data_IF_781397106751
#
_entry.id   IF_781397106751
#
_cell.length_a   1.000
_cell.length_b   1.000
_cell.length_c   1.000
_cell.angle_alpha   90.00
_cell.angle_beta   90.00
_cell.angle_gamma   90.00
#
_symmetry.space_group_name_H-M   'P 1'
#
loop_
_entity.id
_entity.type
_entity.pdbx_description
1 polymer ?
#
# COMPACT_ATOMS: atom_id res chain seq x y z
N UNK A 1 -8.60 -3.24 15.60
CA UNK A 1 -7.83 -5.12 15.26
C UNK A 1 -9.06 -4.96 14.11
N UNK A 2 -8.45 -4.81 12.95
CA UNK A 2 -8.98 -4.99 11.88
C UNK A 2 -9.43 -6.90 10.86
N UNK A 3 -10.16 -6.96 10.56
CA UNK A 3 -9.79 -8.37 9.48
C UNK A 3 -9.93 -7.96 8.13
N UNK A 4 -9.18 -8.35 7.43
CA UNK A 4 -9.48 -8.44 5.80
C UNK A 4 -10.81 -9.07 5.27
N UNK A 5 -11.31 -10.40 5.99
CA UNK A 5 -12.24 -11.31 5.65
C UNK A 5 -13.55 -10.14 4.24
N UNK A 6 -14.03 -9.09 5.04
CA UNK A 6 -14.64 -7.71 4.56
C UNK A 6 -14.53 -7.65 3.24
N UNK A 7 -13.27 -7.10 3.25
CA UNK A 7 -12.40 -6.77 1.78
C UNK A 7 -12.76 -7.57 1.09
N UNK A 8 -11.73 -8.88 1.55
CA UNK A 8 -11.81 -10.11 0.06
C UNK A 8 -13.62 -10.31 -0.30
N UNK A 9 -13.94 -10.47 0.91
CA UNK A 9 -16.00 -10.63 0.28
C UNK A 9 -16.31 -9.78 -0.57
N UNK A 10 -16.05 -8.48 -0.67
CA UNK A 10 -16.20 -7.44 -1.30
C UNK A 10 -15.33 -7.50 -2.51
N UNK A 11 -14.38 -7.63 -2.52
CA UNK A 11 -13.82 -7.95 -3.81
C UNK A 11 -13.71 -8.74 -4.42
N UNK A 12 -13.99 -9.96 -4.18
CA UNK A 12 -14.48 -11.00 -4.83
C UNK A 12 -16.25 -10.68 -5.90
N UNK A 13 -16.77 -10.31 -4.82
CA UNK A 13 -18.49 -10.05 -5.40
C UNK A 13 -18.35 -8.84 -6.45
N UNK A 14 -17.68 -8.03 -6.40
CA UNK A 14 -17.02 -6.74 -6.85
C UNK A 14 -16.48 -7.00 -8.09
N UNK A 15 -14.87 -8.28 -8.28
CA UNK A 15 -14.61 -8.74 -9.66
C UNK A 15 -15.80 -9.60 -10.54
N UNK A 16 -16.50 -10.14 -9.93
CA UNK A 16 -17.63 -10.76 -10.45
C UNK A 16 -18.11 -10.20 -11.25
N UNK A 17 -18.88 -8.88 -10.70
CA UNK A 17 -19.75 -7.67 -11.16
C UNK A 17 -19.11 -7.13 -12.36
N UNK A 18 -17.64 -7.10 -12.42
CA UNK A 18 -16.93 -6.11 -13.23
C UNK A 18 -16.40 -7.39 -14.82
N UNK A 19 -16.72 -8.56 -14.21
CA UNK A 19 -16.67 -9.68 -15.63
C UNK A 19 -15.23 -9.60 -15.73
N UNK A 20 -15.37 -9.88 -17.19
CA UNK A 20 -13.96 -9.50 -17.94
C UNK A 20 -13.73 -8.28 -18.60
N UNK A 21 -14.13 -7.73 -18.68
CA UNK A 21 -14.08 -6.28 -18.98
C UNK A 21 -14.22 -4.78 -18.93
N UNK A 22 -13.83 -5.19 -17.09
CA UNK A 22 -13.93 -4.24 -16.44
C UNK A 22 -12.61 -4.39 -15.20
N UNK A 23 -11.81 -3.32 -14.85
CA UNK A 23 -10.88 -3.43 -14.01
C UNK A 23 -11.19 -2.85 -12.49
N UNK A 24 -10.96 -3.33 -11.12
CA UNK A 24 -11.10 -2.80 -10.24
C UNK A 24 -10.03 -1.93 -9.79
N UNK A 25 -10.53 -0.47 -9.43
CA UNK A 25 -9.44 0.48 -8.91
C UNK A 25 -9.64 0.20 -7.26
N UNK A 26 -8.50 -0.31 -6.82
CA UNK A 26 -8.13 -0.07 -5.59
C UNK A 26 -6.93 1.24 -5.46
N UNK A 27 -7.73 2.54 -4.51
CA UNK A 27 -6.80 3.81 -4.47
C UNK A 27 -5.69 3.58 -2.97
N UNK A 28 -4.85 3.99 -2.74
CA UNK A 28 -4.03 4.27 -1.51
C UNK A 28 -4.85 5.43 -0.76
N UNK A 29 -5.77 6.28 -1.49
CA UNK A 29 -6.28 7.06 -0.64
C UNK A 29 -7.16 8.25 -1.79
N UNK A 30 -7.68 9.32 -1.14
CA UNK A 30 -8.28 9.98 -1.89
C UNK A 30 -8.35 11.34 -1.14
N UNK A 31 -9.14 12.91 -2.11
CA UNK A 31 -9.67 14.02 -1.50
C UNK A 31 -10.30 13.81 -0.14
N UNK A 32 -11.30 12.81 -0.11
CA UNK A 32 -12.62 12.64 0.82
C UNK A 32 -11.93 11.98 1.90
N UNK A 33 -10.57 11.40 1.74
CA UNK A 33 -10.39 10.20 2.60
C UNK A 33 -9.19 10.88 3.74
N UNK A 34 -9.26 10.02 4.57
CA UNK A 34 -7.72 10.15 5.85
C UNK A 34 -6.47 9.50 4.86
N UNK A 35 -5.56 10.19 4.64
CA UNK A 35 -4.12 9.55 4.22
C UNK A 35 -4.07 8.36 5.16
N UNK A 36 -3.13 7.63 4.19
CA UNK A 36 -2.73 6.25 5.02
C UNK A 36 -1.86 6.30 6.19
N UNK A 37 -0.70 7.75 6.09
CA UNK A 37 0.03 8.01 6.83
C UNK A 37 -0.20 8.40 7.97
N UNK A 38 -2.22 8.46 8.36
CA UNK A 38 -2.52 9.04 9.45
C UNK A 38 -2.33 7.48 10.81
N UNK A 39 -2.69 6.65 10.01
CA UNK A 39 -2.65 5.61 10.97
C UNK A 39 -1.49 4.17 10.88
N UNK A 40 -1.09 4.50 9.61
CA UNK A 40 0.13 3.74 9.52
C UNK A 40 1.19 4.31 9.63
N UNK A 41 2.80 3.88 10.01
CA UNK A 41 4.16 4.63 10.26
C UNK A 41 4.80 3.30 9.73
N UNK A 42 5.74 3.37 9.30
CA UNK A 42 6.96 3.32 8.82
C UNK A 42 7.06 1.91 7.63
N UNK A 43 7.14 0.43 8.17
CA UNK A 43 6.97 -0.54 7.65
C UNK A 43 5.54 -0.65 7.00
N UNK A 44 4.42 -0.30 8.11
CA UNK A 44 3.37 -0.66 7.97
C UNK A 44 2.84 -0.29 6.61
N UNK A 45 3.52 0.89 6.08
CA UNK A 45 2.56 2.14 4.78
C UNK A 45 3.01 1.02 3.81
N UNK A 46 5.02 0.05 3.69
CA UNK A 46 5.27 -0.51 2.98
C UNK A 46 4.68 -1.53 2.41
N UNK A 47 3.91 -2.16 3.84
CA UNK A 47 3.30 -3.31 3.67
C UNK A 47 1.87 -3.49 2.92
N UNK A 48 1.20 -2.06 3.30
CA UNK A 48 0.17 -1.45 2.76
C UNK A 48 0.42 -1.34 1.35
N UNK A 49 1.32 -0.54 0.94
CA UNK A 49 1.82 -0.66 -0.63
C UNK A 49 1.95 -1.77 -1.70
N UNK A 50 2.78 -2.81 -0.82
CA UNK A 50 2.67 -4.35 -0.93
C UNK A 50 1.16 -4.71 -1.28
N UNK A 51 0.33 -5.19 -0.38
CA UNK A 51 -0.52 -5.23 -0.76
C UNK A 51 -1.78 -4.60 -1.86
N UNK A 52 -1.75 -3.10 -2.20
CA UNK A 52 -1.95 -2.52 -3.15
C UNK A 52 -1.43 -2.50 -4.32
N UNK A 53 -0.01 -2.65 -4.69
CA UNK A 53 0.32 -2.72 -5.70
C UNK A 53 0.74 -4.56 -6.41
N UNK A 54 -0.05 -5.50 -5.43
CA UNK A 54 0.14 -6.47 -5.84
C UNK A 54 -1.68 -7.18 -6.21
N UNK A 55 -2.30 -6.35 -6.04
CA UNK A 55 -3.97 -6.87 -5.86
C UNK A 55 -4.02 -6.46 -8.08
N UNK A 56 -4.65 -7.59 -8.41
CA UNK A 56 -5.05 -7.44 -9.91
C UNK A 56 -6.47 -6.20 -9.96
N UNK A 57 -6.25 -5.76 -11.11
CA UNK A 57 -6.86 -4.53 -11.52
C UNK A 57 -5.84 -2.83 -11.57
N UNK A 58 -6.61 -1.98 -11.64
CA UNK A 58 -5.90 -0.89 -11.43
C UNK A 58 -5.41 -0.13 -10.43
N UNK A 59 -4.63 0.00 -9.15
CA UNK A 59 -3.80 0.88 -8.52
C UNK A 59 -4.15 2.11 -8.98
N UNK A 60 -4.72 3.11 -7.86
CA UNK A 60 -4.29 4.57 -7.93
C UNK A 60 -3.51 4.83 -6.49
N UNK A 61 -2.57 5.19 -6.93
CA UNK A 61 -1.67 5.90 -5.74
C UNK A 61 -2.20 7.51 -5.55
N UNK A 62 -2.84 8.15 -4.45
CA UNK A 62 -3.09 9.22 -4.13
C UNK A 62 -1.92 10.18 -3.87
N UNK A 63 -1.48 11.19 -4.56
CA UNK A 63 -0.35 11.88 -4.38
C UNK A 63 0.40 12.14 -3.51
N UNK A 64 1.30 12.23 -2.76
CA UNK A 64 2.03 11.76 -1.29
C UNK A 64 2.35 11.07 -0.50
N UNK A 65 1.14 9.80 -0.55
CA UNK A 65 1.04 8.52 -0.12
C UNK A 65 1.96 7.73 0.03
N UNK A 66 2.90 8.45 -1.29
CA UNK A 66 4.30 7.33 -2.00
C UNK A 66 5.55 8.21 -1.02
N UNK A 67 5.00 9.06 -0.54
CA UNK A 67 6.09 9.43 0.37
C UNK A 67 5.73 9.65 2.15
N UNK A 68 5.05 9.06 2.02
CA UNK A 68 4.01 9.25 3.29
C UNK A 68 3.81 10.32 4.01
N UNK A 69 3.23 11.17 3.02
CA UNK A 69 2.80 12.49 3.80
C UNK A 69 0.84 12.48 4.46
N UNK A 70 1.33 13.21 5.51
CA UNK A 70 1.10 12.88 6.59
C UNK A 70 -0.89 13.82 6.49
N UNK A 71 -1.63 13.77 7.26
CA UNK A 71 -3.24 14.34 7.32
C UNK A 71 -2.91 15.72 7.96
N UNK A 72 -2.73 16.74 7.47
CA UNK A 72 -2.98 17.74 8.67
C UNK A 72 -4.12 18.13 9.19
N UNK A 73 -3.78 17.62 10.49
CA UNK A 73 -5.18 17.78 12.00
C UNK A 73 -5.35 19.50 12.12
N UNK A 74 -6.34 19.09 12.67
CA UNK A 74 -7.20 20.69 13.17
C UNK A 74 -7.65 21.68 11.94
N UNK A 75 -7.25 21.50 10.45
CA UNK A 75 -7.74 22.98 9.35
C UNK A 75 -9.01 22.33 9.56
N UNK A 76 -9.61 24.13 8.95
CA UNK A 76 -11.23 24.37 8.91
C UNK A 76 -11.13 24.21 7.56
N UNK A 77 -12.09 23.71 7.34
CA UNK A 77 -12.53 23.37 6.15
C UNK A 77 -12.89 24.45 5.35
N UNK A 78 -12.27 25.04 4.29
CA UNK A 78 -12.67 25.92 3.22
C UNK A 78 -14.03 26.07 2.33
N UNK A 79 -14.13 25.01 1.96
CA UNK A 79 -15.25 24.35 1.17
C UNK A 79 -16.59 24.28 2.09
N UNK A 80 -16.66 24.49 3.27
CA UNK A 80 -17.94 23.79 4.39
C UNK A 80 -18.02 22.64 4.34
N UNK A 81 -18.64 21.78 5.36
CA UNK A 81 -18.91 20.56 5.36
C UNK A 81 -17.82 19.88 6.48
N UNK A 82 -17.37 18.30 5.46
CA UNK A 82 -16.59 17.69 6.53
C UNK A 82 -15.30 18.05 6.62
N UNK A 83 -14.73 17.39 7.79
CA UNK A 83 -13.49 17.62 8.48
C UNK A 83 -12.33 16.63 7.54
N UNK A 84 -12.09 17.11 6.30
CA UNK A 84 -11.39 16.32 5.28
C UNK A 84 -10.49 16.86 4.69
N UNK A 85 -9.97 18.26 5.20
CA UNK A 85 -9.28 18.99 4.65
C UNK A 85 -8.03 18.80 4.73
N UNK A 86 -7.62 18.19 5.57
CA UNK A 86 -6.04 17.44 5.87
C UNK A 86 -5.06 16.39 5.08
N UNK A 87 -6.21 16.12 3.91
CA UNK A 87 -5.76 14.94 3.17
C UNK A 87 -5.19 15.84 1.74
N UNK A 88 -5.91 17.20 1.55
CA UNK A 88 -5.95 17.92 0.66
C UNK A 88 -4.21 18.65 0.81
N UNK A 89 -3.56 18.59 1.69
CA UNK A 89 -1.97 19.74 1.97
C UNK A 89 -1.34 19.33 0.72
N UNK A 90 -0.84 20.54 0.05
CA UNK A 90 0.23 20.75 -1.07
C UNK A 90 1.26 19.34 -1.08
N UNK A 91 1.59 19.36 -2.34
CA UNK A 91 2.53 17.97 -2.18
C UNK A 91 3.94 19.06 -1.69
N UNK A 92 4.70 18.10 -0.89
CA UNK A 92 5.82 18.84 -0.13
C UNK A 92 7.46 18.03 -1.35
N UNK A 93 8.10 18.96 -1.99
CA UNK A 93 8.77 18.66 -2.82
C UNK A 93 10.41 18.57 -2.10
N UNK A 94 10.62 19.68 -1.34
CA UNK A 94 11.73 19.58 -1.20
C UNK A 94 11.73 21.42 0.32
N UNK A 95 12.78 21.59 0.95
CA UNK A 95 12.95 22.20 2.54
C UNK A 95 12.66 23.80 1.68
N UNK A 96 12.39 24.43 0.85
CA UNK A 96 12.41 25.83 0.26
C UNK A 96 11.00 26.02 0.50
N UNK A 97 10.97 27.48 0.53
CA UNK A 97 9.61 28.04 1.23
C UNK A 97 8.17 26.92 0.49
N UNK A 98 7.19 26.90 1.16
CA UNK A 98 6.07 26.21 0.89
C UNK A 98 6.66 24.96 0.80
N UNK A 99 7.47 24.12 0.79
CA UNK A 99 7.81 22.70 0.92
C UNK A 99 8.22 22.79 -0.64
N UNK A 100 8.83 23.77 -1.56
CA UNK A 100 9.21 24.07 -2.83
C UNK A 100 7.44 23.65 -3.72
N UNK A 101 6.19 23.83 -3.00
CA UNK A 101 4.50 24.22 -4.24
C UNK A 101 4.48 25.30 -4.34
N UNK A 102 4.88 26.29 -3.86
CA UNK A 102 4.72 27.81 -4.51
C UNK A 102 5.55 28.76 -4.08
N UNK A 103 5.72 29.98 -4.88
CA UNK A 103 6.51 30.92 -4.61
C UNK A 103 5.45 31.94 -3.63
N UNK A 104 4.45 31.70 -3.45
CA UNK A 104 3.28 32.73 -2.28
C UNK A 104 3.33 32.80 -0.96
N UNK A 105 3.59 33.99 -0.60
CA UNK A 105 3.22 33.68 0.86
C UNK A 105 2.45 32.48 1.55
N UNK A 106 3.16 32.22 2.41
CA UNK A 106 2.28 31.02 2.96
C UNK A 106 0.46 31.16 3.75
N UNK A 107 0.60 32.52 3.59
CA UNK A 107 -0.54 32.45 4.14
C UNK A 107 -1.79 33.02 3.23
N UNK A 108 -1.39 32.66 1.43
CA UNK A 108 -1.97 32.67 0.51
C UNK A 108 -2.27 31.30 -0.08
N UNK A 109 -1.55 30.29 0.74
CA UNK A 109 -2.30 28.88 0.68
C UNK A 109 -3.32 28.73 0.57
N UNK A 110 -4.27 28.01 -0.21
CA UNK A 110 -5.28 27.85 -0.43
C UNK A 110 -5.65 26.38 1.18
N UNK A 111 -4.85 25.63 1.07
CA UNK A 111 -4.62 24.72 2.47
C UNK A 111 -3.15 25.42 2.67
N UNK A 112 -3.01 24.88 4.05
CA UNK A 112 -1.37 24.71 4.22
C UNK A 112 -0.55 23.91 4.33
N UNK A 113 0.81 23.69 4.24
CA UNK A 113 1.62 22.73 4.45
C UNK A 113 1.56 22.14 5.96
N UNK A 114 2.04 20.63 6.03
CA UNK A 114 2.53 20.06 7.02
C UNK A 114 3.85 21.02 7.45
N UNK A 115 3.89 21.57 8.36
CA UNK A 115 4.47 22.69 9.36
C UNK A 115 5.41 22.07 10.45
N UNK A 116 4.92 20.48 10.65
CA UNK A 116 5.88 19.76 11.59
C UNK A 116 6.88 19.20 12.05
N UNK A 117 7.89 18.76 12.67
CA UNK A 117 8.59 18.43 12.87
C UNK A 117 8.63 17.01 11.77
N UNK A 118 10.37 17.33 10.88
CA UNK A 118 10.70 16.19 9.98
C UNK A 118 9.12 15.33 9.45
N UNK A 119 8.62 16.19 8.77
CA UNK A 119 7.45 16.86 7.41
C UNK A 119 8.30 16.00 6.37
N UNK A 120 7.42 14.52 5.33
CA UNK A 120 8.31 13.72 4.90
C UNK A 120 8.40 14.72 3.47
N UNK A 121 9.48 14.71 2.61
CA UNK A 121 9.64 15.48 1.31
C UNK A 121 10.20 14.64 -0.14
N UNK A 122 10.36 14.75 -0.93
CA UNK A 122 10.66 14.07 -2.00
C UNK A 122 11.80 14.26 -2.14
N UNK A 123 12.36 15.35 -1.62
CA UNK A 123 14.01 15.56 -1.64
C UNK A 123 14.51 14.17 -0.74
N UNK A 124 14.21 14.37 0.57
CA UNK A 124 15.09 13.62 1.56
C UNK A 124 14.15 12.05 1.33
N UNK A 125 13.13 11.80 0.89
CA UNK A 125 12.87 10.32 0.35
C UNK A 125 13.65 10.07 -0.71
N UNK A 126 14.29 10.58 -1.70
CA UNK A 126 14.92 10.54 -2.72
C UNK A 126 16.74 9.94 -2.40
N UNK A 127 16.65 10.96 -0.86
CA UNK A 127 18.32 10.49 -0.49
C UNK A 127 19.09 9.25 0.27
N UNK A 128 17.33 8.74 1.06
CA UNK A 128 17.04 7.35 1.67
C UNK A 128 17.06 6.35 0.55
N UNK A 129 17.83 5.33 0.73
CA UNK A 129 17.92 3.95 -0.29
C UNK A 129 16.31 3.29 0.19
N UNK A 130 16.38 3.13 1.47
CA UNK A 130 15.55 2.45 2.39
C UNK A 130 13.93 3.28 2.65
N UNK A 131 14.02 4.70 1.71
CA UNK A 131 12.66 5.26 2.05
C UNK A 131 11.26 4.31 1.25
N UNK A 132 10.25 5.01 1.93
CA UNK A 132 8.85 4.36 1.53
C UNK A 132 8.72 4.71 -0.53
N UNK A 133 9.46 6.23 -0.74
CA UNK A 133 9.46 6.34 -2.48
C UNK A 133 10.58 5.25 -2.77
N UNK A 134 11.31 4.60 -2.36
CA UNK A 134 11.71 3.59 -3.23
C UNK A 134 11.44 2.22 -3.22
N UNK A 135 10.47 1.74 -2.22
CA UNK A 135 9.90 0.76 -1.81
C UNK A 135 9.12 0.71 -2.92
N UNK A 136 7.64 1.74 -2.63
CA UNK A 136 7.00 2.02 -4.20
C UNK A 136 7.46 1.64 -5.50
N UNK A 137 8.39 2.53 -5.59
CA UNK A 137 9.18 2.32 -6.85
C UNK A 137 9.66 0.76 -7.28
N UNK A 138 10.52 -0.02 -6.13
CA UNK A 138 10.59 -1.34 -6.20
C UNK A 138 9.27 -2.30 -6.67
N UNK A 139 8.25 -1.91 -5.95
CA UNK A 139 6.90 -2.62 -5.97
C UNK A 139 5.85 -2.33 -7.57
N UNK A 140 6.46 -1.06 -7.88
CA UNK A 140 6.16 -0.62 -9.59
C UNK A 140 6.79 -1.52 -10.40
N UNK A 141 8.04 -1.63 -10.07
CA UNK A 141 9.04 -2.26 -10.88
C UNK A 141 8.50 -3.33 -11.52
N UNK A 142 8.09 -4.43 -10.11
CA UNK A 142 8.03 -5.92 -9.47
C UNK A 142 6.65 -6.00 -10.40
N UNK A 143 5.47 -5.18 -10.13
CA UNK A 143 4.10 -5.22 -10.91
C UNK A 143 4.13 -5.09 -12.18
N UNK A 144 5.12 -4.72 -13.16
CA UNK A 144 5.62 -4.54 -13.97
C UNK A 144 5.98 -5.69 -15.24
N UNK A 145 7.50 -6.04 -14.34
CA UNK A 145 7.87 -7.52 -14.59
C UNK A 145 7.55 -8.72 -14.72
N UNK A 146 6.57 -8.98 -13.75
CA UNK A 146 5.82 -10.26 -13.31
C UNK A 146 4.44 -10.48 -14.21
N UNK A 147 4.38 -10.80 -14.71
CA UNK A 147 2.95 -11.17 -15.79
C UNK A 147 1.67 -11.68 -14.92
N UNK A 148 2.47 -12.64 -13.73
CA UNK A 148 0.94 -12.73 -12.61
C UNK A 148 0.73 -11.67 -11.87
N UNK A 149 1.45 -10.27 -11.88
CA UNK A 149 1.16 -9.32 -11.54
C UNK A 149 0.32 -8.55 -12.12
N UNK A 150 0.45 -8.27 -13.09
CA UNK A 150 -0.27 -7.40 -14.03
C UNK A 150 -1.79 -7.32 -13.68
N UNK A 151 -2.68 -6.39 -14.21
CA UNK A 151 -3.68 -5.86 -14.11
C UNK A 151 -4.98 -6.60 -14.24
N UNK A 152 -4.80 -7.87 -15.14
CA UNK A 152 -5.58 -8.65 -15.66
C UNK A 152 -5.45 -9.93 -14.97
N UNK A 153 -4.02 -10.44 -14.60
CA UNK A 153 -3.80 -11.39 -13.91
C UNK A 153 -4.94 -12.13 -12.93
N UNK A 154 -5.20 -13.29 -12.83
CA UNK A 154 -5.77 -13.75 -11.92
C UNK A 154 -5.59 -13.62 -10.05
N UNK A 155 -6.66 -14.03 -9.52
CA UNK A 155 -5.81 -14.15 -8.43
C UNK A 155 -6.96 -15.25 -7.30
N UNK A 156 -6.33 -15.96 -6.40
CA UNK A 156 -7.15 -17.17 -5.41
C UNK A 156 -6.68 -16.94 -4.13
N UNK A 157 -7.74 -16.65 -3.60
CA UNK A 157 -6.81 -16.24 -1.67
C UNK A 157 -6.82 -17.42 -1.19
N UNK A 158 -5.93 -18.01 -0.76
CA UNK A 158 -5.60 -19.21 0.12
C UNK A 158 -6.08 -18.76 2.11
N UNK A 159 -6.14 -17.33 2.12
CA UNK A 159 -6.39 -16.87 3.42
C UNK A 159 -6.54 -15.28 3.14
N UNK A 160 -8.01 -15.68 3.97
CA UNK A 160 -8.70 -14.42 3.68
C UNK A 160 -8.48 -12.96 5.06
N UNK A 161 -7.64 -13.30 5.82
CA UNK A 161 -6.99 -12.69 7.14
C UNK A 161 -8.32 -12.59 7.96
N UNK A 162 -9.13 -13.30 8.25
CA UNK A 162 -10.03 -13.82 9.35
C UNK A 162 -9.70 -13.98 10.65
N UNK A 163 -9.85 -13.45 11.70
CA UNK A 163 -9.35 -13.85 13.22
C UNK A 163 -8.31 -13.65 13.01
N UNK A 164 -7.45 -12.19 12.62
CA UNK A 164 -5.96 -11.91 12.90
C UNK A 164 -5.14 -13.01 11.61
N UNK A 165 -5.56 -13.56 11.32
CA UNK A 165 -4.38 -14.63 10.06
C UNK A 165 -4.06 -13.57 9.23
N UNK A 166 -2.69 -14.02 8.54
CA UNK A 166 -3.13 -13.28 8.08
C UNK A 166 -3.93 -12.86 6.17
N UNK A 167 -3.25 -12.60 5.39
CA UNK A 167 -3.94 -12.27 4.02
C UNK A 167 -3.31 -12.93 2.87
N UNK A 168 -3.56 -13.86 2.70
CA UNK A 168 -2.58 -14.83 1.43
C UNK A 168 -3.41 -15.17 -0.03
N UNK A 169 -2.66 -14.88 -1.24
CA UNK A 169 -3.20 -15.34 -2.33
C UNK A 169 -2.01 -15.16 -2.98
N UNK A 170 -2.58 -16.25 -4.56
CA UNK A 170 -1.52 -16.96 -5.45
C UNK A 170 -2.37 -15.71 -6.56
N UNK A 171 -1.14 -15.08 -7.09
CA UNK A 171 -1.41 -14.73 -8.11
C UNK A 171 -0.66 -15.16 -9.34
N UNK A 172 -1.51 -15.34 -10.54
CA UNK A 172 -1.65 -16.59 -11.58
C UNK A 172 -1.75 -15.56 -13.08
N UNK A 173 -0.50 -15.74 -14.46
CA UNK A 173 -0.81 -15.59 -15.61
C UNK A 173 -0.92 -17.15 -16.16
N UNK A 174 -0.78 -17.34 -17.39
CA UNK A 174 -0.30 -18.74 -18.47
C UNK A 174 0.78 -18.95 -17.71
N UNK A 175 1.77 -18.44 -17.80
CA UNK A 175 2.98 -18.76 -17.08
C UNK A 175 3.74 -18.73 -16.24
N UNK A 176 3.19 -17.98 -15.27
CA UNK A 176 3.76 -17.84 -13.62
C UNK A 176 2.90 -17.62 -12.50
N UNK A 177 3.37 -18.03 -11.36
CA UNK A 177 2.59 -18.05 -10.30
C UNK A 177 3.48 -17.42 -9.07
N UNK A 178 2.95 -16.39 -8.28
CA UNK A 178 3.28 -16.18 -7.63
C UNK A 178 2.25 -15.71 -5.77
N UNK A 179 3.08 -16.27 -4.87
CA UNK A 179 2.30 -16.58 -3.65
C UNK A 179 2.70 -15.06 -2.85
N UNK A 180 1.45 -14.20 -2.65
CA UNK A 180 1.37 -13.20 -2.22
C UNK A 180 1.32 -13.49 -0.15
N UNK A 181 1.95 -13.34 0.45
CA UNK A 181 1.56 -13.06 1.92
C UNK A 181 1.66 -12.00 2.33
N UNK A 182 0.75 -11.32 3.45
CA UNK A 182 0.29 -10.24 3.95
C UNK A 182 0.34 -10.30 5.29
N UNK A 183 0.93 -9.78 6.38
CA UNK A 183 0.73 -10.15 7.80
C UNK A 183 0.86 -8.55 8.28
N UNK A 184 0.36 -8.18 8.74
CA UNK A 184 -0.47 -6.99 9.39
C UNK A 184 -0.24 -6.63 10.92
N UNK A 185 -0.24 -8.05 11.36
CA UNK A 185 -0.38 -8.38 12.80
C UNK A 185 1.04 -7.89 13.25
N UNK A 186 1.34 -7.51 14.63
CA UNK A 186 2.09 -7.57 15.80
C UNK A 186 2.76 -8.62 16.31
N UNK A 187 2.25 -9.93 15.62
CA UNK A 187 2.78 -10.56 15.50
C UNK A 187 3.05 -12.08 14.41
N UNK A 188 4.03 -12.92 14.35
CA UNK A 188 3.98 -14.25 13.73
C UNK A 188 2.71 -14.83 13.61
N UNK A 189 2.62 -15.39 12.66
CA UNK A 189 1.81 -16.39 12.15
C UNK A 189 2.03 -17.69 11.16
N UNK A 190 1.79 -18.86 11.60
CA UNK A 190 1.29 -19.82 10.58
C UNK A 190 0.61 -19.89 9.56
N UNK A 191 0.93 -20.04 7.99
CA UNK A 191 -0.01 -20.96 6.86
C UNK A 191 0.10 -21.56 6.66
N UNK A 192 -1.08 -23.00 6.19
CA UNK A 192 -1.00 -23.63 5.19
C UNK A 192 -1.01 -23.23 4.19
N UNK A 193 0.05 -23.19 3.36
CA UNK A 193 -0.30 -22.86 1.56
C UNK A 193 0.40 -23.70 0.80
N UNK A 194 -0.45 -23.94 0.08
CA UNK A 194 -0.70 -25.27 -1.29
C UNK A 194 0.79 -24.96 -2.36
N UNK A 195 1.25 -25.57 -2.52
CA UNK A 195 2.27 -25.20 -4.00
C UNK A 195 3.70 -25.41 -2.61
N UNK A 196 4.74 -25.43 -4.12
CA UNK A 196 6.41 -25.40 -3.94
C UNK A 196 7.05 -23.96 -3.68
N UNK A 197 6.84 -23.19 -3.11
CA UNK A 197 7.89 -22.02 -2.96
C UNK A 197 8.88 -21.51 -2.94
N UNK A 198 10.30 -21.21 -3.55
CA UNK A 198 11.79 -21.41 -3.31
C UNK A 198 12.14 -20.40 -3.76
N UNK A 199 11.54 -19.49 -4.14
CA UNK A 199 12.33 -18.02 -4.57
C UNK A 199 11.65 -16.65 -3.86
N UNK A 200 12.51 -16.22 -3.21
CA UNK A 200 12.17 -14.75 -2.70
C UNK A 200 12.14 -13.82 -3.62
N UNK A 201 10.68 -13.01 -4.45
CA UNK A 201 11.04 -11.71 -5.44
C UNK A 201 10.96 -10.56 -4.29
N UNK A 202 10.40 -10.74 -3.53
CA UNK A 202 10.43 -9.48 -2.73
C UNK A 202 9.59 -9.83 -0.83
N UNK A 203 10.26 -8.81 0.01
CA UNK A 203 10.36 -9.07 1.20
C UNK A 203 10.36 -7.43 1.73
N UNK A 204 9.61 -7.38 2.62
CA UNK A 204 9.67 -6.30 4.06
C UNK A 204 8.86 -6.85 5.23
N UNK A 205 9.83 -6.21 6.48
CA UNK A 205 9.50 -6.53 7.36
C UNK A 205 10.00 -8.05 8.07
N UNK A 206 11.00 -8.74 7.05
CA UNK A 206 11.49 -9.81 7.22
C UNK A 206 11.36 -11.35 6.19
N UNK A 207 12.06 -12.41 6.23
CA UNK A 207 11.97 -13.84 5.01
C UNK A 207 10.94 -14.23 6.07
N UNK A 208 9.86 -14.61 4.96
CA UNK A 208 8.91 -15.96 5.39
C UNK A 208 9.95 -17.05 5.60
N UNK A 209 9.71 -18.07 6.19
CA UNK A 209 10.30 -19.33 6.79
C UNK A 209 9.60 -20.61 5.86
N UNK A 210 10.14 -21.22 4.89
CA UNK A 210 8.92 -22.11 4.19
C UNK A 210 9.37 -23.95 4.45
N UNK A 211 8.74 -24.58 5.62
CA UNK A 211 8.75 -25.76 5.86
C UNK A 211 7.65 -26.52 5.72
N UNK A 212 7.63 -28.01 5.16
CA UNK A 212 6.83 -28.90 5.06
C UNK A 212 5.66 -28.50 4.72
N UNK A 213 5.52 -27.57 3.69
CA UNK A 213 4.07 -26.97 3.30
C UNK A 213 3.47 -26.06 3.81
N UNK A 214 4.44 -25.67 5.18
CA UNK A 214 3.53 -24.86 5.87
C UNK A 214 4.81 -23.38 5.77
N UNK A 215 4.13 -22.38 5.76
CA UNK A 215 4.70 -20.73 5.89
C UNK A 215 5.16 -20.25 7.39
N UNK A 216 5.95 -19.71 7.70
CA UNK A 216 6.30 -18.83 8.97
C UNK A 216 6.43 -17.44 8.62
N UNK A 217 5.35 -16.49 8.95
CA UNK A 217 4.95 -15.46 8.89
C UNK A 217 5.52 -14.63 9.70
N UNK A 218 6.84 -13.17 9.56
CA UNK A 218 6.89 -12.79 10.57
C UNK A 218 6.18 -11.52 10.56
N UNK A 219 5.98 -10.79 11.69
CA UNK A 219 5.09 -9.37 11.76
C UNK A 219 5.18 -8.21 11.54
N UNK A 220 4.14 -7.69 10.71
CA UNK A 220 4.13 -6.49 10.34
C UNK A 220 4.84 -6.97 8.35
N UNK A 221 4.67 -7.37 8.06
CA UNK A 221 5.36 -8.24 6.86
C UNK A 221 4.58 -8.49 5.85
N UNK A 222 5.13 -8.31 4.46
CA UNK A 222 4.45 -8.52 3.10
C UNK A 222 5.64 -9.55 2.19
N UNK A 223 5.48 -10.41 2.00
CA UNK A 223 6.50 -11.65 1.07
C UNK A 223 6.10 -11.60 0.00
N UNK A 224 6.50 -11.69 -1.57
CA UNK A 224 6.58 -12.51 -3.07
C UNK A 224 7.09 -13.70 -3.17
N UNK A 225 6.42 -14.53 -3.05
CA UNK A 225 7.07 -16.41 -3.70
C UNK A 225 7.24 -16.16 -4.69
N UNK A 226 8.02 -17.26 -5.55
CA UNK A 226 7.32 -17.50 -6.74
C UNK A 226 8.29 -19.54 -6.89
#
# INVERSE_FOLDING_TARGET
KGSAAAFVEKYKESRKKAGEKGLICIPSGNHDMDRLARVLHGDELKVAFAFLLTMPGAPFIYYGDEIGLRYVENLVSVEGGYNRTGSRSPMQWNHEANFGFSNASPEKLYIPTDDKPNSPTVEDQMKDPNSLYYEVKKLIALRREHSALLSDGNIEFVSDGADGSPLAYIRSSADEKILVVINPADREAVLNVPGDWKETLYEIGGAVVVEDGKIVIPSKSANLLR
#
